data_IF_129822887098
#
_entry.id   IF_129822887098
#
_cell.length_a   1.000
_cell.length_b   1.000
_cell.length_c   1.000
_cell.angle_alpha   90.00
_cell.angle_beta   90.00
_cell.angle_gamma   90.00
#
_symmetry.space_group_name_H-M   'P 1'
#
loop_
_entity.id
_entity.type
_entity.pdbx_description
1 polymer ?
#
# COMPACT_ATOMS: atom_id res chain seq x y z
N UNK A 1 13.94 8.80 -16.55
CA UNK A 1 15.69 7.65 -16.59
C UNK A 1 15.87 6.66 -14.78
N UNK A 2 15.24 7.65 -13.70
CA UNK A 2 15.91 7.08 -12.80
C UNK A 2 14.82 5.63 -12.54
N UNK A 3 13.72 5.73 -12.71
CA UNK A 3 12.79 5.05 -12.24
C UNK A 3 13.26 3.70 -13.21
N UNK A 4 13.35 3.80 -14.47
CA UNK A 4 14.08 2.61 -15.60
C UNK A 4 15.31 1.94 -14.92
N UNK A 5 15.74 2.91 -14.51
CA UNK A 5 17.20 1.90 -13.36
C UNK A 5 16.65 1.64 -12.19
N UNK A 6 16.03 2.20 -11.25
CA UNK A 6 15.72 1.53 -10.43
C UNK A 6 15.00 -0.20 -10.85
N UNK A 7 13.91 -0.57 -11.85
CA UNK A 7 12.92 -1.15 -12.34
C UNK A 7 14.16 -2.13 -12.86
N UNK A 8 15.32 -1.89 -13.48
CA UNK A 8 16.32 -2.60 -13.70
C UNK A 8 17.16 -3.65 -12.45
N UNK A 9 17.49 -3.02 -11.74
CA UNK A 9 18.19 -3.26 -10.53
C UNK A 9 17.85 -4.20 -9.41
N UNK A 10 16.43 -3.76 -9.49
CA UNK A 10 15.37 -4.25 -8.96
C UNK A 10 15.11 -5.77 -9.56
N UNK A 11 14.90 -6.25 -10.69
CA UNK A 11 14.60 -7.36 -11.53
C UNK A 11 15.61 -7.97 -11.36
N UNK A 12 17.18 -7.64 -11.66
CA UNK A 12 18.76 -8.26 -11.61
C UNK A 12 18.93 -8.65 -10.26
N UNK A 13 18.39 -8.11 -9.25
CA UNK A 13 18.47 -8.18 -7.82
C UNK A 13 17.57 -9.32 -7.50
N UNK A 14 16.11 -9.39 -7.47
CA UNK A 14 15.51 -10.29 -7.19
C UNK A 14 15.51 -11.62 -7.78
N UNK A 15 15.90 -11.79 -8.81
CA UNK A 15 16.53 -13.28 -9.71
C UNK A 15 15.64 -14.08 -9.81
N UNK A 16 14.03 -13.75 -10.41
CA UNK A 16 13.01 -14.78 -10.30
C UNK A 16 11.66 -14.39 -9.28
N UNK A 17 11.92 -13.86 -8.28
CA UNK A 17 11.14 -13.40 -7.86
C UNK A 17 10.01 -12.00 -8.62
N UNK A 18 8.64 -12.49 -8.51
CA UNK A 18 7.42 -11.83 -8.66
C UNK A 18 7.70 -10.55 -8.19
N UNK A 19 7.31 -9.22 -9.34
CA UNK A 19 7.49 -7.97 -8.39
C UNK A 19 6.23 -7.48 -9.00
N UNK A 20 5.36 -6.77 -7.96
CA UNK A 20 4.41 -5.97 -8.47
C UNK A 20 4.60 -4.53 -7.80
N UNK A 21 4.44 -3.58 -9.05
CA UNK A 21 4.04 -2.11 -8.83
C UNK A 21 2.94 -1.23 -8.78
N UNK A 22 3.03 -0.22 -8.02
CA UNK A 22 1.76 0.19 -7.79
C UNK A 22 2.16 1.87 -8.45
N UNK A 23 2.00 2.94 -9.02
CA UNK A 23 3.02 4.11 -8.94
C UNK A 23 2.10 4.78 -7.11
N UNK A 24 2.67 6.07 -7.43
CA UNK A 24 2.51 6.99 -6.20
C UNK A 24 2.72 8.22 -7.20
N UNK A 25 1.96 9.03 -6.04
CA UNK A 25 1.41 10.66 -6.38
C UNK A 25 2.73 11.74 -7.32
N UNK A 26 4.48 10.99 -6.82
CA UNK A 26 5.36 11.48 -7.82
C UNK A 26 5.84 10.82 -8.70
N UNK A 27 5.17 9.67 -9.25
CA UNK A 27 5.35 9.15 -10.60
C UNK A 27 4.27 9.93 -11.59
N UNK A 28 3.65 10.36 -11.30
CA UNK A 28 2.52 11.68 -12.55
C UNK A 28 3.02 12.21 -12.87
N UNK A 29 3.59 11.87 -14.27
CA UNK A 29 4.72 13.14 -14.73
C UNK A 29 3.59 14.64 -14.97
N UNK A 30 3.92 15.61 -14.66
CA UNK A 30 3.03 16.93 -14.89
C UNK A 30 3.28 17.96 -16.18
N UNK A 31 2.18 18.06 -17.14
CA UNK A 31 2.05 18.61 -17.91
C UNK A 31 1.20 18.26 -18.76
N UNK A 32 0.58 18.97 -20.79
CA UNK A 32 -0.68 18.75 -20.60
C UNK A 32 -0.29 17.05 -21.71
N UNK A 33 0.76 16.77 -22.25
CA UNK A 33 1.23 15.23 -22.65
C UNK A 33 1.37 14.13 -21.40
N UNK A 34 1.13 14.85 -19.78
CA UNK A 34 1.61 13.85 -18.86
C UNK A 34 0.74 13.48 -18.64
N UNK A 35 0.81 12.79 -16.95
CA UNK A 35 -0.06 11.55 -16.37
C UNK A 35 1.27 10.41 -16.16
N UNK A 36 -0.03 9.45 -16.43
CA UNK A 36 0.48 8.05 -15.89
C UNK A 36 1.83 7.27 -17.37
N UNK A 37 1.19 8.35 -18.52
CA UNK A 37 2.12 7.57 -19.40
C UNK A 37 3.57 7.11 -19.59
N UNK A 38 4.27 7.75 -18.76
CA UNK A 38 6.08 7.51 -19.14
C UNK A 38 5.77 6.51 -17.47
N UNK A 39 5.41 6.51 -16.71
CA UNK A 39 5.18 5.10 -15.85
C UNK A 39 4.71 3.75 -16.19
N UNK A 40 3.72 4.11 -17.39
CA UNK A 40 2.81 2.78 -18.15
C UNK A 40 4.31 2.35 -18.66
N UNK A 41 4.91 3.21 -19.81
CA UNK A 41 5.88 2.76 -20.97
C UNK A 41 6.83 1.86 -19.78
N UNK A 42 7.40 2.78 -18.95
CA UNK A 42 8.89 2.15 -18.46
C UNK A 42 8.57 0.78 -16.94
N UNK A 43 7.77 0.74 -16.51
CA UNK A 43 7.15 -0.21 -15.44
C UNK A 43 5.96 -0.71 -16.16
N UNK A 44 5.12 -0.74 -17.25
CA UNK A 44 4.07 -1.38 -17.49
C UNK A 44 4.74 -2.33 -18.18
N UNK A 45 5.78 -2.56 -19.48
CA UNK A 45 6.69 -3.41 -19.75
C UNK A 45 7.52 -4.14 -19.13
N UNK A 46 7.55 -3.60 -17.74
CA UNK A 46 8.42 -4.19 -16.47
C UNK A 46 7.12 -5.56 -15.89
N UNK A 47 6.20 -5.76 -16.20
CA UNK A 47 5.27 -6.23 -15.06
C UNK A 47 4.99 -7.61 -15.88
N UNK A 48 5.04 -8.96 -14.97
CA UNK A 48 4.50 -10.49 -15.28
C UNK A 48 2.78 -10.26 -15.43
N UNK A 49 2.91 -10.80 -17.00
CA UNK A 49 1.62 -10.88 -17.38
C UNK A 49 1.79 -9.64 -18.70
N UNK A 50 2.45 -8.56 -18.81
CA UNK A 50 2.64 -7.35 -19.52
C UNK A 50 1.01 -6.40 -19.75
N UNK A 51 1.31 -5.30 -18.64
CA UNK A 51 0.28 -4.89 -19.35
C UNK A 51 0.36 -4.08 -20.82
N UNK A 52 -0.28 -4.64 -21.51
CA UNK A 52 -0.36 -3.74 -22.90
C UNK A 52 -0.55 -2.68 -22.96
N UNK A 53 0.24 -1.81 -23.78
CA UNK A 53 0.50 -0.32 -23.97
C UNK A 53 -1.91 0.08 -23.74
N UNK A 54 -1.79 0.79 -22.62
CA UNK A 54 -3.60 0.67 -22.24
C UNK A 54 -3.93 -0.04 -21.33
N UNK A 55 -3.32 -1.01 -21.08
CA UNK A 55 -3.63 -1.60 -19.49
C UNK A 55 -3.79 -1.01 -18.53
N UNK A 56 -5.12 -1.39 -17.78
CA UNK A 56 -5.47 -1.03 -15.85
C UNK A 56 -4.40 -1.37 -15.46
N UNK A 57 -3.63 -0.23 -14.56
CA UNK A 57 -2.75 -0.36 -13.70
C UNK A 57 -3.06 -1.32 -12.41
N UNK A 58 -4.23 -1.39 -11.92
CA UNK A 58 -4.87 -1.51 -11.00
C UNK A 58 -4.97 -3.34 -11.19
N UNK A 59 -4.73 -4.26 -10.37
CA UNK A 59 -4.68 -5.83 -10.87
C UNK A 59 -5.23 -6.79 -9.16
N UNK A 60 -5.02 -7.98 -9.90
CA UNK A 60 -5.36 -9.15 -9.44
C UNK A 60 -4.43 -9.92 -9.10
N UNK A 61 -3.47 -10.51 -8.02
CA UNK A 61 -2.62 -11.79 -7.43
C UNK A 61 -3.34 -12.68 -6.65
N UNK A 62 -3.18 -13.76 -7.22
CA UNK A 62 -4.31 -14.85 -6.72
C UNK A 62 -2.72 -15.54 -6.01
N UNK A 63 -2.88 -16.34 -5.19
CA UNK A 63 -2.69 -17.07 -4.03
C UNK A 63 -3.68 -18.05 -3.09
N UNK A 64 -3.12 -19.67 -3.07
CA UNK A 64 -3.50 -20.03 -1.82
C UNK A 64 -4.11 -19.65 -1.27
N UNK A 65 -5.76 -19.48 -0.74
CA UNK A 65 -6.59 -18.87 0.05
C UNK A 65 -7.01 -17.41 -0.11
N UNK A 66 -5.76 -16.76 -0.86
CA UNK A 66 -5.83 -15.48 -0.93
C UNK A 66 -5.89 -15.21 -1.97
N UNK A 67 -6.58 -13.21 -1.94
CA UNK A 67 -6.60 -12.77 -3.40
C UNK A 67 -6.18 -11.13 -2.78
N UNK A 68 -4.88 -10.89 -3.97
CA UNK A 68 -4.41 -9.45 -3.42
C UNK A 68 -4.58 -8.64 -4.58
N UNK A 69 -5.56 -7.60 -4.07
CA UNK A 69 -5.68 -6.52 -4.60
C UNK A 69 -5.21 -5.14 -5.21
N UNK A 70 -4.06 -4.53 -5.81
CA UNK A 70 -3.46 -3.67 -6.07
C UNK A 70 -4.49 -2.84 -6.72
N UNK A 71 -4.63 -1.76 -5.50
CA UNK A 71 -5.67 -0.43 -6.26
C UNK A 71 -4.65 1.17 -6.55
N UNK A 72 -4.98 1.75 -8.04
CA UNK A 72 -4.03 2.79 -8.41
C UNK A 72 -4.80 3.63 -8.08
N UNK A 73 -4.25 3.96 -7.00
CA UNK A 73 -5.25 5.36 -6.49
C UNK A 73 -4.57 6.72 -7.57
N UNK A 74 -3.34 6.53 -8.43
CA UNK A 74 -3.01 7.39 -9.42
C UNK A 74 -3.96 7.33 -10.82
N UNK A 75 -4.73 5.83 -11.15
CA UNK A 75 -5.39 6.13 -12.19
C UNK A 75 -6.14 6.92 -12.88
N UNK A 76 -6.04 7.56 -14.16
CA UNK A 76 -6.86 8.92 -14.66
C UNK A 76 -6.41 10.02 -14.21
N UNK A 77 -5.35 10.42 -13.13
CA UNK A 77 -5.12 11.54 -12.94
C UNK A 77 -3.93 12.22 -13.97
N UNK A 78 -3.65 13.38 -14.14
CA UNK A 78 -3.01 14.09 -15.04
C UNK A 78 -2.06 15.10 -14.33
N UNK A 79 -2.51 15.77 -12.85
CA UNK A 79 -1.05 15.95 -12.24
C UNK A 79 -1.18 15.85 -10.89
N UNK A 80 0.13 15.62 -10.21
CA UNK A 80 0.60 15.03 -8.46
C UNK A 80 -0.01 16.72 -7.70
N UNK A 81 -1.10 16.00 -7.31
CA UNK A 81 -1.74 16.93 -6.29
C UNK A 81 -1.56 16.50 -5.06
N UNK A 82 -0.43 15.42 -4.93
CA UNK A 82 -0.47 15.11 -3.29
C UNK A 82 -1.72 13.64 -3.59
N UNK A 83 -3.03 13.80 -3.56
CA UNK A 83 -4.17 13.35 -3.48
C UNK A 83 -4.14 12.21 -4.77
N UNK A 84 -5.16 11.02 -4.09
CA UNK A 84 -5.37 10.10 -4.90
C UNK A 84 -6.95 10.11 -4.91
N UNK A 85 -7.31 8.82 -6.16
CA UNK A 85 -8.99 8.71 -6.53
C UNK A 85 -9.14 7.36 -7.37
N UNK A 86 -9.99 6.45 -7.20
CA UNK A 86 -9.59 4.94 -7.83
C UNK A 86 -10.92 5.17 -8.75
N UNK A 87 -11.71 6.37 -8.84
CA UNK A 87 -12.98 6.66 -9.71
C UNK A 87 -14.37 5.27 -10.12
N UNK A 88 -15.16 5.59 -10.46
CA UNK A 88 -16.38 4.45 -10.15
C UNK A 88 -16.11 3.07 -11.03
N UNK A 89 -14.70 3.36 -12.21
CA UNK A 89 -14.89 1.64 -12.53
C UNK A 89 -13.97 1.27 -11.84
N UNK A 90 -12.99 1.47 -11.61
CA UNK A 90 -12.19 0.51 -10.39
C UNK A 90 -13.01 0.31 -9.22
N UNK A 91 -13.46 1.28 -9.03
CA UNK A 91 -14.62 0.71 -7.58
C UNK A 91 -15.73 -0.37 -8.00
N UNK A 92 -16.34 -0.61 -8.79
CA UNK A 92 -17.22 -1.34 -9.32
C UNK A 92 -16.16 -2.41 -9.63
N UNK A 93 -14.76 -2.70 -10.33
CA UNK A 93 -14.16 -3.68 -10.19
C UNK A 93 -13.51 -4.21 -8.99
N UNK A 94 -12.93 -3.98 -8.01
CA UNK A 94 -13.31 -4.02 -6.68
C UNK A 94 -14.41 -4.53 -5.75
N UNK A 95 -15.38 -4.19 -6.12
CA UNK A 95 -16.71 -4.85 -5.13
C UNK A 95 -16.79 -6.06 -6.08
N UNK A 96 -16.78 -6.63 -7.29
CA UNK A 96 -16.78 -7.37 -8.09
C UNK A 96 -15.81 -8.44 -7.93
N UNK A 97 -14.75 -7.87 -7.55
CA UNK A 97 -13.29 -9.17 -7.59
C UNK A 97 -14.05 -9.53 -5.75
N UNK A 98 -14.02 -8.92 -4.81
CA UNK A 98 -14.44 -9.00 -3.55
C UNK A 98 -15.58 -10.18 -3.51
N UNK A 99 -16.56 -10.04 -4.36
CA UNK A 99 -17.45 -10.83 -4.79
C UNK A 99 -16.78 -12.26 -4.68
N UNK A 100 -16.58 -12.29 -5.81
CA UNK A 100 -15.51 -13.42 -6.56
C UNK A 100 -14.46 -14.14 -5.60
N UNK A 101 -14.12 -13.34 -4.61
CA UNK A 101 -12.91 -13.58 -3.46
C UNK A 101 -13.81 -14.40 -2.19
N UNK A 102 -15.16 -13.94 -1.96
CA UNK A 102 -15.76 -14.36 -1.14
C UNK A 102 -16.87 -15.92 -1.94
N UNK A 103 -17.29 -15.87 -2.98
CA UNK A 103 -17.76 -17.24 -3.10
C UNK A 103 -16.85 -18.67 -3.27
N UNK A 104 -15.34 -17.66 -3.82
CA UNK A 104 -13.74 -18.96 -3.43
C UNK A 104 -13.21 -19.23 -2.72
N UNK A 105 -14.20 -18.49 -0.96
CA UNK A 105 -14.02 -18.48 0.19
C UNK A 105 -12.14 -18.24 0.22
N UNK A 106 -12.01 -17.20 -0.15
CA UNK A 106 -10.75 -16.09 0.00
C UNK A 106 -10.42 -15.35 0.83
N UNK A 107 -9.35 -14.78 1.32
CA UNK A 107 -9.17 -14.15 2.30
C UNK A 107 -8.13 -12.77 1.55
N UNK A 108 -8.75 -11.92 1.74
CA UNK A 108 -8.50 -10.38 0.71
C UNK A 108 -7.08 -9.54 1.53
N UNK A 109 -6.12 -8.85 0.30
CA UNK A 109 -5.16 -8.22 0.79
C UNK A 109 -5.27 -7.01 -0.29
N UNK A 110 -5.37 -6.04 0.39
CA UNK A 110 -4.83 -4.40 -0.56
C UNK A 110 -4.48 -3.70 -0.29
N UNK A 111 -3.99 -3.59 -1.31
CA UNK A 111 -2.62 -2.61 -1.70
C UNK A 111 -3.04 -0.99 -2.28
N UNK A 112 -2.41 0.17 -1.93
CA UNK A 112 -2.73 1.31 -2.61
C UNK A 112 -1.58 1.84 -1.83
N UNK A 113 -1.56 3.68 -2.74
CA UNK A 113 -0.26 4.09 -2.22
C UNK A 113 -0.92 5.19 -1.78
N UNK A 114 -1.87 6.01 -1.82
CA UNK A 114 -2.75 6.86 -0.99
C UNK A 114 -3.72 6.20 0.38
N UNK A 115 -4.03 7.18 1.17
CA UNK A 115 -4.63 6.27 2.37
C UNK A 115 -5.99 6.80 2.31
N UNK A 116 -6.83 5.20 2.90
CA UNK A 116 -8.12 5.06 3.28
C UNK A 116 -8.91 5.68 4.36
N UNK A 117 -7.98 5.33 5.49
CA UNK A 117 -8.16 5.49 6.81
C UNK A 117 -6.82 6.65 7.12
N UNK A 118 -7.21 7.20 8.49
CA UNK A 118 -5.94 8.19 9.20
C UNK A 118 -5.17 7.32 9.79
N UNK A 119 -3.79 7.87 9.60
CA UNK A 119 -2.72 6.87 10.36
C UNK A 119 -2.24 7.81 11.65
N UNK A 120 -2.38 6.76 12.79
CA UNK A 120 -2.08 7.16 13.97
C UNK A 120 -0.67 7.18 14.48
N UNK A 121 -0.20 8.48 15.39
CA UNK A 121 1.01 7.95 15.76
C UNK A 121 1.18 7.03 17.26
N UNK A 122 2.11 7.26 18.07
CA UNK A 122 2.92 6.44 19.04
C UNK A 122 1.44 6.82 20.20
N UNK A 123 1.12 7.53 20.32
CA UNK A 123 -0.16 8.07 21.53
C UNK A 123 -1.42 7.67 20.74
N UNK A 124 -1.75 7.26 19.30
CA UNK A 124 -2.93 6.86 19.00
C UNK A 124 -3.69 8.28 18.77
N UNK A 125 -2.61 9.43 18.60
CA UNK A 125 -3.73 10.34 18.06
C UNK A 125 -3.67 10.20 16.21
N UNK A 126 -4.20 11.02 15.23
CA UNK A 126 -4.13 11.47 13.73
C UNK A 126 -2.97 11.84 13.44
N UNK A 127 -2.25 11.59 13.14
CA UNK A 127 -0.86 11.87 13.14
C UNK A 127 -0.82 13.52 12.21
N UNK A 128 -0.23 14.53 13.06
CA UNK A 128 -0.79 16.40 13.56
C UNK A 128 -0.52 16.66 11.98
N UNK A 129 0.08 16.30 10.72
CA UNK A 129 0.68 16.78 9.65
C UNK A 129 -0.10 16.12 8.36
N UNK A 130 -1.19 15.31 8.68
CA UNK A 130 -2.42 15.03 7.99
C UNK A 130 -3.05 15.84 7.20
N UNK A 131 -2.76 15.73 5.66
CA UNK A 131 -3.53 17.11 5.15
C UNK A 131 -4.76 15.96 4.96
N UNK A 132 -5.70 16.35 4.84
CA UNK A 132 -7.12 15.35 4.47
C UNK A 132 -7.37 15.51 2.91
N UNK A 133 -7.04 16.21 2.17
CA UNK A 133 -7.38 16.38 0.85
C UNK A 133 -6.07 16.15 -0.09
N UNK A 134 -5.28 16.10 0.65
CA UNK A 134 -3.80 15.75 -0.16
C UNK A 134 -3.40 14.18 -0.02
N UNK A 135 -3.74 13.78 1.33
CA UNK A 135 -2.99 12.39 1.43
C UNK A 135 -3.86 11.67 1.43
N UNK A 136 -5.27 11.44 0.93
CA UNK A 136 -6.17 10.70 1.30
C UNK A 136 -6.32 9.88 -0.28
N UNK A 137 -7.26 9.23 -0.72
CA UNK A 137 -8.24 9.10 -1.52
C UNK A 137 -9.46 9.72 -1.72
N UNK A 138 -9.66 10.62 -2.49
CA UNK A 138 -10.82 11.56 -2.61
C UNK A 138 -12.26 10.69 -2.55
N UNK A 139 -12.22 9.58 -2.82
CA UNK A 139 -13.32 8.77 -3.06
C UNK A 139 -13.19 7.71 -2.04
N UNK A 140 -12.64 7.71 -0.94
CA UNK A 140 -12.41 6.71 0.23
C UNK A 140 -13.89 6.18 0.31
N UNK A 141 -14.97 7.20 0.75
CA UNK A 141 -15.95 7.26 1.68
C UNK A 141 -16.81 5.80 0.52
N UNK A 142 -16.83 5.49 -0.83
CA UNK A 142 -17.15 4.77 -1.28
C UNK A 142 -16.78 3.70 -1.20
N UNK A 143 -15.33 3.52 -1.03
CA UNK A 143 -14.37 2.53 -1.00
C UNK A 143 -14.59 1.96 0.08
N UNK A 144 -14.56 2.56 1.13
CA UNK A 144 -14.79 1.80 2.76
C UNK A 144 -16.46 1.38 2.59
N UNK A 145 -17.48 1.55 2.16
CA UNK A 145 -18.67 1.45 1.90
C UNK A 145 -18.55 0.26 1.43
N UNK A 146 -18.12 0.10 0.52
CA UNK A 146 -17.85 -1.93 -0.84
C UNK A 146 -17.13 -2.31 0.61
N UNK A 147 -16.07 -2.01 1.30
CA UNK A 147 -15.10 -3.13 2.45
C UNK A 147 -16.10 -3.33 3.23
N UNK A 148 -16.87 -2.55 3.62
CA UNK A 148 -17.60 -3.09 4.86
C UNK A 148 -18.46 -3.93 4.76
N UNK A 149 -18.94 -4.18 3.02
CA UNK A 149 -20.16 -5.48 3.04
C UNK A 149 -19.27 -6.36 2.45
N UNK A 150 -17.96 -6.98 3.19
CA UNK A 150 -17.00 -8.51 2.88
C UNK A 150 -16.09 -8.30 4.21
N UNK A 151 -16.50 -9.24 5.19
CA UNK A 151 -15.88 -9.48 6.38
C UNK A 151 -14.71 -10.15 5.85
N UNK A 152 -14.76 -11.10 4.42
CA UNK A 152 -13.41 -11.77 4.29
C UNK A 152 -12.04 -10.49 3.59
N UNK A 153 -11.94 -9.32 4.01
CA UNK A 153 -10.98 -7.69 3.76
C UNK A 153 -10.28 -8.01 5.05
N UNK A 154 -9.04 -8.27 5.22
CA UNK A 154 -8.11 -8.87 6.36
C UNK A 154 -7.11 -7.71 6.67
N UNK A 155 -6.39 -7.07 5.49
CA UNK A 155 -5.47 -6.33 5.22
C UNK A 155 -5.63 -5.15 4.17
N UNK A 156 -5.29 -3.63 4.20
CA UNK A 156 -5.00 -2.90 3.63
C UNK A 156 -3.61 -2.32 3.33
N UNK A 157 -2.87 -2.51 2.77
CA UNK A 157 -1.34 -1.28 2.54
C UNK A 157 -1.66 -0.09 2.16
N UNK A 158 -0.89 0.58 2.97
CA UNK A 158 -0.92 2.22 2.57
C UNK A 158 0.50 2.46 2.31
N UNK A 159 1.23 3.78 1.75
CA UNK A 159 2.13 4.56 1.52
C UNK A 159 2.15 5.52 1.35
N UNK A 160 2.56 6.34 1.00
CA UNK A 160 2.23 8.23 1.03
C UNK A 160 2.73 9.12 1.64
N UNK A 161 2.64 8.94 3.08
CA UNK A 161 2.59 9.97 4.09
C UNK A 161 4.13 9.71 4.85
N UNK A 162 4.97 7.96 4.55
CA UNK A 162 5.52 7.59 4.89
C UNK A 162 5.39 7.45 6.84
N UNK A 163 4.51 7.55 7.34
CA UNK A 163 4.36 7.35 8.59
C UNK A 163 4.02 5.37 8.85
N UNK A 164 4.57 4.83 10.02
CA UNK A 164 4.47 3.64 10.56
C UNK A 164 3.19 3.33 11.28
N UNK A 165 1.79 3.18 10.86
CA UNK A 165 0.66 3.18 11.76
C UNK A 165 0.32 1.51 11.22
N UNK A 166 -0.49 1.83 12.16
CA UNK A 166 -1.77 0.59 12.59
C UNK A 166 -3.24 0.88 13.18
N UNK A 167 -3.70 0.89 11.61
CA UNK A 167 -5.07 1.37 12.35
C UNK A 167 -6.46 -0.22 11.86
N UNK A 168 -7.03 0.07 12.92
CA UNK A 168 -8.12 -1.35 12.94
C UNK A 168 -9.73 -0.20 12.46
N UNK A 169 -10.91 -0.85 11.94
CA UNK A 169 -11.36 -0.38 11.25
C UNK A 169 -12.58 -1.44 10.73
N UNK A 170 -13.36 -1.83 10.92
CA UNK A 170 -14.85 -2.81 10.88
C UNK A 170 -13.70 -4.55 10.20
N UNK A 171 -13.57 -4.62 11.46
CA UNK A 171 -11.67 -5.90 11.24
C UNK A 171 -11.06 -5.78 10.38
N UNK A 172 -11.23 -4.92 9.10
CA UNK A 172 -10.26 -4.80 8.40
C UNK A 172 -8.60 -4.11 9.07
N UNK A 173 -7.76 -4.56 9.41
CA UNK A 173 -6.22 -3.70 9.61
C UNK A 173 -5.98 -3.15 8.65
N UNK A 174 -5.67 -1.80 8.81
CA UNK A 174 -5.00 -0.92 7.76
C UNK A 174 -3.54 0.06 8.10
N UNK A 175 -2.94 -0.87 7.63
CA UNK A 175 -1.20 -0.41 7.99
C UNK A 175 -0.61 0.82 6.66
N UNK A 176 -0.05 1.74 7.46
CA UNK A 176 1.13 2.77 6.42
C UNK A 176 2.45 2.40 6.71
N UNK A 177 2.70 2.02 5.78
CA UNK A 177 4.19 1.94 5.88
C UNK A 177 5.34 2.86 5.71
N UNK A 178 6.39 2.75 6.48
CA UNK A 178 7.29 3.62 6.60
C UNK A 178 8.17 3.50 5.59
N UNK A 179 8.82 4.81 4.79
CA UNK A 179 9.50 4.94 3.21
C UNK A 179 10.86 4.45 3.82
N UNK A 180 11.57 4.02 3.17
CA UNK A 180 12.65 2.78 2.81
C UNK A 180 13.86 4.12 2.34
N UNK A 181 13.10 5.72 2.36
CA UNK A 181 14.04 6.86 1.79
C UNK A 181 14.89 7.51 3.08
N UNK A 182 13.73 7.59 4.12
CA UNK A 182 13.48 8.27 5.21
C UNK A 182 13.52 7.83 6.64
N UNK A 183 13.94 8.29 7.57
CA UNK A 183 14.26 7.79 8.97
C UNK A 183 12.62 7.04 9.25
N UNK A 184 12.55 5.88 10.11
CA UNK A 184 13.71 4.92 10.13
C UNK A 184 14.56 4.02 9.19
N UNK A 185 13.74 4.81 8.11
CA UNK A 185 14.55 3.33 6.80
C UNK A 185 14.41 2.63 7.04
N UNK A 186 12.95 1.90 6.23
CA UNK A 186 12.09 0.77 6.82
C UNK A 186 11.53 -0.02 5.58
N UNK A 187 11.10 -1.36 5.35
CA UNK A 187 10.22 -2.06 4.78
C UNK A 187 9.27 -2.83 5.65
N UNK A 188 8.43 -3.41 4.91
CA UNK A 188 7.95 -4.45 5.73
C UNK A 188 7.73 -5.76 5.06
N UNK A 189 7.89 -6.67 5.61
CA UNK A 189 7.69 -8.14 5.45
C UNK A 189 5.55 -8.33 5.99
N UNK A 190 5.76 -9.16 4.99
CA UNK A 190 4.22 -9.65 5.31
C UNK A 190 4.23 -10.91 4.70
N UNK A 191 3.73 -12.01 6.30
CA UNK A 191 3.86 -13.67 5.97
C UNK A 191 2.24 -13.69 6.05
N UNK A 192 1.40 -14.75 5.18
CA UNK A 192 0.24 -14.54 4.65
C UNK A 192 -0.03 -16.19 5.04
N UNK A 193 -0.86 -16.85 6.13
CA UNK A 193 -1.23 -18.64 5.85
C UNK A 193 -2.93 -18.38 5.75
N UNK A 194 -3.44 -19.62 6.29
CA UNK A 194 -4.90 -19.82 6.21
C UNK A 194 -5.19 -18.93 6.87
N UNK A 195 -4.43 -18.94 8.06
CA UNK A 195 -5.45 -18.04 9.78
C UNK A 195 -4.57 -16.51 10.45
N UNK A 196 -3.61 -16.47 9.43
CA UNK A 196 -3.14 -16.24 10.09
C UNK A 196 -2.55 -14.63 8.94
N UNK A 197 -2.18 -13.21 9.48
CA UNK A 197 -0.99 -12.28 8.50
C UNK A 197 -0.32 -12.23 9.66
N UNK A 198 0.87 -12.22 9.76
CA UNK A 198 1.91 -11.56 10.26
C UNK A 198 2.70 -10.36 9.40
N UNK A 199 2.07 -9.34 9.78
CA UNK A 199 3.59 -7.88 9.57
C UNK A 199 4.71 -7.54 10.34
N UNK A 200 5.64 -7.39 9.76
CA UNK A 200 6.88 -7.34 10.19
C UNK A 200 7.92 -5.98 9.78
N UNK A 201 8.15 -4.85 10.29
CA UNK A 201 8.63 -3.74 9.80
C UNK A 201 10.53 -4.07 9.91
N UNK A 202 11.30 -4.31 9.03
CA UNK A 202 12.88 -4.25 9.23
C UNK A 202 13.48 -3.00 8.36
N UNK A 203 14.59 -2.66 9.79
CA UNK A 203 15.39 -1.48 9.55
C UNK A 203 16.27 -1.55 8.29
N UNK A 204 16.49 -0.91 7.55
CA UNK A 204 17.54 -0.99 6.39
C UNK A 204 19.23 -0.77 7.14
N UNK A 205 20.11 -1.42 7.04
CA UNK A 205 21.32 -1.21 7.70
C UNK A 205 22.18 -0.57 6.99
N UNK A 206 21.91 0.92 7.09
CA UNK A 206 22.31 2.20 6.28
C UNK A 206 22.35 3.36 7.84
N UNK A 207 23.23 2.83 8.65
CA UNK A 207 22.87 3.69 9.97
C UNK A 207 23.63 5.30 9.99
N UNK A 208 24.62 5.58 8.54
CA UNK A 208 24.72 7.00 8.62
C UNK A 208 23.87 7.64 8.02
N UNK A 209 22.85 7.37 6.90
CA UNK A 209 21.60 8.03 6.37
C UNK A 209 20.33 8.11 7.25
N UNK A 210 20.58 6.71 7.78
CA UNK A 210 19.19 7.01 8.97
C UNK A 210 19.35 8.22 9.99
N UNK A 211 20.62 8.36 10.27
CA UNK A 211 20.86 9.21 11.33
C UNK A 211 21.10 10.77 10.88
N UNK A 212 21.52 10.87 9.37
CA UNK A 212 21.35 12.33 9.06
C UNK A 212 19.71 12.41 8.18
N UNK A 213 18.96 11.68 7.92
CA UNK A 213 17.45 11.65 7.99
C UNK A 213 17.16 12.07 9.27
N UNK A 214 17.17 11.63 10.46
CA UNK A 214 16.47 11.84 11.44
C UNK A 214 16.92 13.30 11.99
N UNK A 215 18.30 13.61 11.84
CA UNK A 215 18.82 15.05 11.96
C UNK A 215 17.80 15.86 11.00
N UNK A 216 17.74 15.78 10.15
CA UNK A 216 16.86 16.80 9.27
C UNK A 216 15.91 16.63 9.49
N UNK A 217 14.89 15.84 9.81
CA UNK A 217 13.74 16.04 10.08
C UNK A 217 13.46 16.45 11.67
N UNK A 218 12.96 18.13 11.77
CA UNK A 218 13.48 18.81 12.88
C UNK A 218 11.59 19.40 13.48
N UNK A 219 10.89 18.75 12.68
CA UNK A 219 9.19 18.72 12.91
C UNK A 219 9.02 18.28 14.06
N UNK A 220 8.00 18.52 15.08
CA UNK A 220 7.96 17.81 16.64
C UNK A 220 7.21 16.37 15.78
N UNK A 221 7.26 15.29 16.76
CA UNK A 221 6.47 13.72 16.66
C UNK A 221 6.64 13.41 14.86
N UNK A 222 6.92 13.95 13.82
CA UNK A 222 7.22 13.36 12.93
C UNK A 222 7.86 11.96 12.80
N UNK A 223 9.42 12.13 13.53
CA UNK A 223 9.83 11.16 13.38
C UNK A 223 9.89 9.55 14.43
N UNK A 224 9.17 10.01 15.51
CA UNK A 224 8.47 9.37 16.48
C UNK A 224 7.15 8.36 15.60
N UNK A 225 5.74 9.57 15.06
CA UNK A 225 5.06 8.41 13.76
C UNK A 225 5.68 7.77 13.24
N UNK A 226 7.01 8.03 12.36
CA UNK A 226 7.59 7.48 11.30
C UNK A 226 8.01 6.30 11.66
N UNK A 227 8.88 6.27 12.82
CA UNK A 227 9.37 4.99 13.45
C UNK A 227 8.16 4.02 13.80
N UNK A 228 6.91 4.42 14.41
CA UNK A 228 6.06 3.89 14.97
C UNK A 228 6.16 3.12 16.34
N UNK A 229 4.71 2.64 16.67
CA UNK A 229 4.74 2.28 17.95
C UNK A 229 5.68 0.32 17.80
N UNK A 230 5.52 -0.08 19.07
CA UNK A 230 6.11 -1.65 18.81
C UNK A 230 4.70 -2.39 18.12
N UNK A 231 3.63 -2.34 18.09
CA UNK A 231 2.25 -2.71 17.78
C UNK A 231 2.43 -2.58 15.80
N UNK A 232 3.01 -1.15 15.44
CA UNK A 232 3.14 -0.79 14.15
C UNK A 232 4.67 -1.72 13.52
N UNK A 233 5.70 -1.85 14.51
CA UNK A 233 6.68 -2.79 14.29
C UNK A 233 6.41 -4.34 13.99
N UNK A 234 5.27 -4.31 14.41
CA UNK A 234 5.17 -6.19 14.63
C UNK A 234 3.71 -6.34 15.33
N UNK A 235 2.60 -6.48 14.02
CA UNK A 235 1.26 -6.94 14.19
C UNK A 235 1.15 -8.85 13.44
N UNK A 236 0.30 -9.59 14.26
CA UNK A 236 -0.21 -10.39 14.35
C UNK A 236 -1.77 -10.42 14.10
N UNK A 237 -1.94 -10.74 13.34
CA UNK A 237 -3.90 -10.51 12.35
C UNK A 237 -4.28 -12.14 12.48
N UNK A 238 -5.35 -12.67 13.18
CA UNK A 238 -5.85 -13.47 14.06
C UNK A 238 -7.05 -13.88 12.82
N UNK A 239 -7.19 -14.59 11.80
CA UNK A 239 -8.15 -14.84 10.79
C UNK A 239 -9.42 -16.47 10.96
N UNK A 240 -8.69 -17.09 11.78
CA UNK A 240 -9.29 -18.13 12.18
C UNK A 240 -10.16 -17.92 13.51
N UNK A 241 -11.17 -18.72 13.93
CA UNK A 241 -11.62 -19.31 15.33
C UNK A 241 -10.51 -20.19 16.00
N UNK A 242 -10.59 -20.52 17.46
CA UNK A 242 -10.14 -21.32 18.31
C UNK A 242 -10.39 -22.47 17.64
N UNK A 243 -11.27 -23.09 17.26
CA UNK A 243 -11.84 -24.02 16.88
C UNK A 243 -10.82 -24.60 15.09
N UNK A 244 -10.55 -23.61 14.36
CA UNK A 244 -10.16 -23.49 13.05
C UNK A 244 -8.73 -23.96 12.98
N UNK A 245 -7.92 -23.84 14.36
CA UNK A 245 -6.55 -24.26 14.22
C UNK A 245 -5.94 -25.28 14.80
N UNK A 246 -6.93 -26.95 14.82
CA UNK A 246 -6.75 -27.84 15.77
C UNK A 246 -7.08 -28.54 14.07
N UNK A 247 -7.38 -28.76 12.81
CA UNK A 247 -7.56 -29.01 11.89
C UNK A 247 -6.87 -29.05 10.95
#
# INVERSE_FOLDING_TARGET
EALRRYTQLLRAKLAGWPVYHLPGNHDVTPGPAGGMSDWHHIVGESLPGGTAAGGSTYREVLQPGWQILLLDSMDGLTLDRGGGQLGEAQIRWLEAKLGESASAGRSVILLTHQLLVEPRDVDDNIVGWLEGEVDMIADRSQVLSVLGRFDHVRLSLHGHVHANSITTRNGIVYATIASPLEYPMQWREVRVSKCQVELRAHTLAVPEASRRSRELETRLGRNDAKKGSDLANHVVIEICGAADTER
#
